data_IF_361337922324
#
_entry.id   IF_361337922324
#
_cell.length_a   1.000
_cell.length_b   1.000
_cell.length_c   1.000
_cell.angle_alpha   90.00
_cell.angle_beta   90.00
_cell.angle_gamma   90.00
#
_symmetry.space_group_name_H-M   'P 1'
#
loop_
_entity.id
_entity.type
_entity.pdbx_description
1 polymer ?
#
# COMPACT_ATOMS: atom_id res chain seq x y z
N UNK A 1 -41.22 -44.12 20.17
CA UNK A 1 -41.57 -42.88 19.77
C UNK A 1 -40.35 -41.88 20.44
N UNK A 2 -40.12 -41.67 21.98
CA UNK A 2 -39.25 -40.52 22.66
C UNK A 2 -37.43 -40.87 21.86
N UNK A 3 -37.66 -41.93 21.53
CA UNK A 3 -35.74 -41.85 20.74
C UNK A 3 -35.44 -42.02 19.47
N UNK A 4 -37.03 -41.87 18.28
CA UNK A 4 -37.01 -41.32 17.24
C UNK A 4 -36.86 -39.81 17.16
N UNK A 5 -37.59 -38.96 17.92
CA UNK A 5 -37.38 -37.58 18.18
C UNK A 5 -35.80 -37.50 18.33
N UNK A 6 -35.55 -38.03 18.96
CA UNK A 6 -33.85 -37.70 19.89
C UNK A 6 -32.97 -37.33 18.97
N UNK A 7 -33.14 -39.14 17.99
CA UNK A 7 -32.45 -39.17 16.48
C UNK A 7 -32.52 -38.09 15.46
N UNK A 8 -33.98 -37.68 15.01
CA UNK A 8 -33.88 -36.88 14.33
C UNK A 8 -33.38 -35.37 14.83
N UNK A 9 -33.83 -34.63 16.05
CA UNK A 9 -32.75 -33.72 16.25
C UNK A 9 -31.64 -33.76 16.23
N UNK A 10 -30.96 -34.53 16.62
CA UNK A 10 -29.03 -34.60 16.40
C UNK A 10 -28.63 -34.25 14.66
N UNK A 11 -29.63 -35.45 14.02
CA UNK A 11 -29.30 -35.44 12.78
C UNK A 11 -29.48 -33.92 12.30
N UNK A 12 -30.80 -32.87 12.64
CA UNK A 12 -30.95 -32.05 11.83
C UNK A 12 -29.49 -30.86 12.79
N UNK A 13 -29.18 -31.43 13.89
CA UNK A 13 -28.40 -30.05 14.41
C UNK A 13 -27.09 -30.50 13.59
N UNK A 14 -26.25 -31.59 13.26
CA UNK A 14 -25.48 -31.72 13.10
C UNK A 14 -25.28 -31.49 11.35
N UNK A 15 -26.29 -31.48 10.73
CA UNK A 15 -26.87 -30.71 9.00
C UNK A 15 -26.70 -29.53 9.26
N UNK A 16 -27.37 -28.84 10.11
CA UNK A 16 -27.18 -27.14 10.52
C UNK A 16 -26.23 -26.72 10.60
N UNK A 17 -25.07 -27.78 11.46
CA UNK A 17 -23.72 -27.48 11.34
C UNK A 17 -22.68 -27.28 10.37
N UNK A 18 -23.03 -28.73 9.66
CA UNK A 18 -22.46 -28.74 8.48
C UNK A 18 -22.97 -27.52 7.27
N UNK A 19 -24.20 -26.95 7.17
CA UNK A 19 -24.56 -25.93 5.97
C UNK A 19 -23.82 -24.68 6.51
N UNK A 20 -23.81 -24.52 7.95
CA UNK A 20 -23.03 -23.44 8.48
C UNK A 20 -21.80 -23.30 8.36
N UNK A 21 -20.85 -24.77 8.63
CA UNK A 21 -19.48 -24.81 8.16
C UNK A 21 -19.07 -24.52 6.59
N UNK A 22 -19.73 -25.27 5.97
CA UNK A 22 -20.06 -25.12 4.71
C UNK A 22 -19.75 -23.89 3.71
N UNK A 23 -20.77 -22.99 3.89
CA UNK A 23 -21.06 -21.63 3.73
C UNK A 23 -20.30 -20.80 4.22
N UNK A 24 -19.04 -20.88 4.76
CA UNK A 24 -17.70 -20.15 4.67
C UNK A 24 -16.71 -20.11 3.72
N UNK A 25 -16.40 -20.93 2.88
CA UNK A 25 -15.46 -20.74 1.77
C UNK A 25 -15.62 -19.11 1.56
N UNK A 26 -14.95 -18.48 2.05
CA UNK A 26 -14.77 -17.21 1.48
C UNK A 26 -14.48 -16.65 -0.04
N UNK A 27 -15.07 -17.34 -1.06
CA UNK A 27 -15.21 -16.59 -2.01
C UNK A 27 -15.31 -15.40 -2.00
N UNK A 28 -14.50 -14.15 -1.81
CA UNK A 28 -14.17 -12.83 -1.89
C UNK A 28 -14.67 -12.89 -3.54
N UNK A 29 -15.41 -12.66 -3.72
CA UNK A 29 -15.85 -12.12 -5.09
C UNK A 29 -15.25 -10.94 -5.11
N UNK A 30 -14.18 -10.99 -6.06
CA UNK A 30 -13.61 -9.73 -6.57
C UNK A 30 -14.40 -8.64 -7.38
N UNK A 31 -14.62 -7.64 -7.42
CA UNK A 31 -15.56 -7.07 -7.58
C UNK A 31 -14.41 -6.27 -8.33
N UNK A 32 -14.83 -6.46 -9.71
CA UNK A 32 -13.64 -5.89 -10.62
C UNK A 32 -13.36 -4.46 -10.54
N UNK A 33 -12.19 -4.22 -10.30
CA UNK A 33 -11.65 -2.61 -9.98
C UNK A 33 -11.44 -2.15 -11.17
N UNK A 34 -12.06 -0.62 -10.86
CA UNK A 34 -12.08 0.18 -12.53
C UNK A 34 -10.53 0.22 -12.62
N UNK A 35 -10.45 0.02 -13.74
CA UNK A 35 -9.13 0.38 -14.43
C UNK A 35 -8.79 2.04 -14.52
N UNK A 36 -8.29 2.80 -13.28
CA UNK A 36 -7.44 4.08 -13.31
C UNK A 36 -6.79 4.93 -14.92
N UNK A 37 -7.51 5.66 -15.60
CA UNK A 37 -6.05 6.05 -16.76
C UNK A 37 -5.71 7.19 -16.11
N UNK A 38 -4.16 7.15 -16.20
CA UNK A 38 -3.34 8.20 -15.97
C UNK A 38 -2.76 8.57 -16.82
N UNK A 39 -3.14 9.74 -17.14
CA UNK A 39 -2.69 10.86 -18.38
C UNK A 39 -1.12 11.30 -18.02
N UNK A 40 -0.22 10.97 -18.91
CA UNK A 40 0.84 11.75 -18.55
C UNK A 40 1.07 13.35 -18.83
N UNK A 41 2.02 13.69 -17.85
CA UNK A 41 1.91 15.03 -17.86
C UNK A 41 3.43 15.30 -18.78
N UNK A 42 4.38 16.55 -18.62
CA UNK A 42 5.12 17.24 -19.53
C UNK A 42 6.39 16.73 -18.79
N UNK A 43 7.28 16.38 -18.96
CA UNK A 43 8.88 16.05 -18.30
C UNK A 43 8.75 17.70 -17.60
N UNK A 44 9.58 17.63 -16.21
CA UNK A 44 9.87 19.03 -15.53
C UNK A 44 8.70 19.24 -14.87
N UNK A 45 7.28 19.11 -15.68
CA UNK A 45 6.22 19.92 -14.55
C UNK A 45 5.80 19.71 -13.38
N UNK A 46 6.75 18.49 -12.69
CA UNK A 46 6.14 18.35 -11.51
C UNK A 46 7.65 18.72 -10.58
N UNK A 47 7.70 19.28 -9.38
CA UNK A 47 8.89 19.91 -8.54
C UNK A 47 8.99 18.81 -7.25
N UNK A 48 9.53 18.35 -7.00
CA UNK A 48 9.62 17.79 -5.79
C UNK A 48 9.78 18.40 -4.45
N UNK A 49 9.00 19.56 -3.59
CA UNK A 49 9.36 20.12 -3.27
C UNK A 49 8.14 20.12 -1.55
N UNK A 50 7.09 18.95 -1.88
CA UNK A 50 6.59 18.84 -0.81
C UNK A 50 5.54 19.61 -0.47
N UNK A 51 4.95 20.03 -1.57
CA UNK A 51 3.30 21.05 -2.16
C UNK A 51 2.77 20.32 -2.93
N UNK A 52 1.37 20.73 -2.89
CA UNK A 52 0.20 20.21 -4.05
C UNK A 52 0.26 21.35 -5.21
N UNK A 53 0.92 22.27 -5.49
CA UNK A 53 0.57 23.34 -5.97
C UNK A 53 0.71 23.14 -7.26
N UNK A 54 1.97 22.42 -8.33
CA UNK A 54 2.45 21.69 -9.60
C UNK A 54 1.01 21.00 -9.79
N UNK A 55 0.27 20.25 -8.96
CA UNK A 55 -0.63 19.36 -9.08
C UNK A 55 -1.77 19.81 -9.23
N UNK A 56 -2.19 20.89 -8.74
CA UNK A 56 -3.48 21.86 -8.39
C UNK A 56 -3.33 22.54 -10.33
N UNK A 57 -2.23 22.77 -10.26
CA UNK A 57 -2.37 23.95 -11.84
C UNK A 57 -2.17 23.02 -13.08
N UNK A 58 -1.43 21.80 -12.87
CA UNK A 58 -1.92 20.84 -13.91
C UNK A 58 -3.14 20.22 -13.68
N UNK A 59 -4.29 20.25 -12.85
CA UNK A 59 -5.56 19.75 -12.31
C UNK A 59 -5.80 18.46 -12.04
N UNK A 60 -4.35 17.92 -11.72
CA UNK A 60 -4.17 16.72 -11.26
C UNK A 60 -5.36 16.54 -9.90
N UNK A 61 -6.31 15.61 -9.60
CA UNK A 61 -6.67 15.17 -8.84
C UNK A 61 -6.85 13.87 -7.95
N UNK A 62 -6.71 14.59 -6.60
CA UNK A 62 -6.61 12.67 -5.66
C UNK A 62 -7.35 11.57 -6.31
N UNK A 63 -6.80 10.47 -6.04
CA UNK A 63 -7.94 9.08 -6.66
C UNK A 63 -9.08 9.20 -6.04
N UNK A 64 -10.24 9.12 -6.56
CA UNK A 64 -11.18 8.78 -5.86
C UNK A 64 -11.79 7.18 -5.89
N UNK A 65 -12.52 7.33 -5.06
CA UNK A 65 -13.24 5.82 -4.77
C UNK A 65 -12.16 4.73 -3.63
N UNK A 66 -11.25 5.17 -3.33
CA UNK A 66 -10.23 4.38 -3.08
C UNK A 66 -11.00 3.79 -1.34
N UNK A 67 -10.87 2.65 -1.34
CA UNK A 67 -11.46 1.51 -0.35
C UNK A 67 -10.28 1.20 0.43
N UNK A 68 -10.61 1.78 1.34
CA UNK A 68 -9.32 1.14 2.70
C UNK A 68 -10.18 -0.11 3.54
N UNK A 69 -9.51 -1.06 3.30
CA UNK A 69 -9.40 -2.51 4.30
C UNK A 69 -8.72 -2.67 5.24
N UNK A 70 -8.98 -3.29 6.31
CA UNK A 70 -7.71 -3.73 7.37
C UNK A 70 -7.22 -4.84 6.87
N UNK A 71 -6.28 -4.75 7.33
CA UNK A 71 -5.40 -6.67 6.96
C UNK A 71 -6.61 -7.61 7.28
N UNK A 72 -8.01 -7.70 8.11
CA UNK A 72 -8.93 -8.67 8.07
C UNK A 72 -9.96 -8.46 7.20
N UNK A 73 -9.76 -7.68 6.12
CA UNK A 73 -11.00 -7.28 5.34
C UNK A 73 -12.23 -6.60 5.84
N UNK A 74 -12.02 -5.77 6.97
CA UNK A 74 -12.94 -5.22 7.24
C UNK A 74 -12.98 -3.82 6.89
N UNK A 75 -13.70 -2.96 6.63
CA UNK A 75 -13.50 -1.24 6.00
C UNK A 75 -12.79 -0.76 7.26
N UNK A 76 -11.80 -0.15 7.28
CA UNK A 76 -10.70 0.84 7.65
C UNK A 76 -11.39 2.01 8.21
N UNK A 77 -11.19 2.26 10.01
CA UNK A 77 -11.66 3.59 10.25
C UNK A 77 -11.15 4.91 9.67
N UNK A 78 -11.75 5.10 9.51
CA UNK A 78 -11.05 6.67 8.77
C UNK A 78 -9.88 7.58 9.83
N UNK A 79 -10.82 7.74 10.87
CA UNK A 79 -9.56 8.34 12.01
C UNK A 79 -8.47 7.38 12.37
N UNK A 80 -8.39 6.66 11.93
CA UNK A 80 -6.96 5.88 12.08
C UNK A 80 -6.29 5.89 10.91
N UNK A 81 -6.07 6.28 9.64
CA UNK A 81 -5.97 6.55 8.72
C UNK A 81 -5.07 7.90 8.72
N UNK A 82 -3.83 7.71 8.62
CA UNK A 82 -2.88 8.92 7.89
C UNK A 82 -3.02 9.34 6.57
N UNK A 83 -2.63 8.74 5.68
CA UNK A 83 -2.81 8.78 4.00
C UNK A 83 -4.52 9.14 4.14
N UNK A 84 -4.71 10.30 3.89
CA UNK A 84 -5.88 10.22 3.16
C UNK A 84 -6.76 10.69 2.10
N UNK A 85 -5.80 10.59 1.09
CA UNK A 85 -5.84 10.38 -0.11
C UNK A 85 -4.56 10.34 -0.95
N UNK A 86 -4.38 10.17 -2.02
CA UNK A 86 -3.33 10.04 -2.88
C UNK A 86 -3.51 10.57 -4.53
N UNK A 87 -2.59 11.37 -4.70
CA UNK A 87 -2.59 11.66 -6.24
C UNK A 87 -1.40 10.89 -7.28
N UNK A 88 -1.82 10.68 -8.26
CA UNK A 88 -0.04 9.62 -8.90
C UNK A 88 -0.76 10.51 -10.51
N UNK A 89 0.17 10.65 -10.62
CA UNK A 89 0.74 10.74 -12.25
C UNK A 89 2.25 10.43 -13.02
N UNK A 90 2.58 10.23 -14.21
CA UNK A 90 3.87 10.27 -14.68
C UNK A 90 4.18 11.09 -15.71
N UNK A 91 5.52 11.27 -16.20
CA UNK A 91 6.35 11.90 -17.14
C UNK A 91 6.31 11.24 -18.26
N UNK A 92 6.62 9.83 -18.59
CA UNK A 92 7.19 8.69 -19.08
C UNK A 92 8.20 8.25 -18.61
N UNK A 93 9.07 9.37 -17.65
CA UNK A 93 10.61 8.50 -17.16
C UNK A 93 10.35 8.46 -15.73
N UNK A 94 9.37 9.12 -14.72
CA UNK A 94 9.37 8.53 -13.64
C UNK A 94 7.29 8.56 -13.50
N UNK A 95 7.30 7.30 -12.35
CA UNK A 95 6.09 7.67 -11.52
C UNK A 95 6.19 8.70 -10.88
N UNK A 96 5.35 9.70 -10.49
CA UNK A 96 5.11 10.46 -9.45
C UNK A 96 3.65 10.13 -8.50
N UNK A 97 3.77 10.29 -7.22
CA UNK A 97 2.69 10.04 -5.85
C UNK A 97 2.85 11.27 -5.04
N UNK A 98 1.54 11.92 -4.64
CA UNK A 98 1.57 12.79 -3.97
C UNK A 98 0.61 12.33 -2.77
N UNK A 99 1.20 12.09 -1.61
CA UNK A 99 0.22 11.43 0.24
C UNK A 99 -0.28 12.63 0.36
N UNK A 100 -1.49 13.05 0.96
CA UNK A 100 -2.15 13.96 1.61
C UNK A 100 -2.32 13.09 3.08
N UNK A 101 -1.99 13.43 4.37
CA UNK A 101 -1.32 13.30 4.86
C UNK A 101 -2.23 13.84 6.18
N UNK A 102 -2.55 13.39 7.24
CA UNK A 102 -3.19 13.95 8.41
C UNK A 102 -3.26 12.65 9.95
N UNK A 103 -1.84 13.05 10.90
CA UNK A 103 -1.38 14.51 11.10
C UNK A 103 0.12 14.08 10.02
N UNK A 104 0.40 15.25 9.55
CA UNK A 104 1.45 15.59 8.60
C UNK A 104 2.94 14.39 9.42
N UNK A 105 4.20 14.67 8.34
CA UNK A 105 5.09 13.90 8.55
C UNK A 105 5.75 14.46 9.97
N UNK A 106 5.63 16.07 9.82
CA UNK A 106 6.49 17.03 11.34
C UNK A 106 5.81 17.13 12.47
N UNK A 107 4.33 16.97 11.96
CA UNK A 107 3.31 17.27 13.29
C UNK A 107 3.30 15.15 13.81
N UNK A 108 3.26 14.74 13.80
CA UNK A 108 3.34 13.16 14.19
C UNK A 108 4.96 13.07 14.60
N UNK A 109 5.70 13.30 14.17
CA UNK A 109 7.32 13.59 14.82
C UNK A 109 7.04 14.33 16.15
N UNK A 110 6.67 15.36 15.99
CA UNK A 110 6.42 16.04 17.46
C UNK A 110 5.60 15.44 18.56
N UNK A 111 4.55 15.24 17.74
CA UNK A 111 3.81 14.58 18.95
C UNK A 111 3.96 13.07 19.13
N UNK A 112 4.45 12.42 18.48
CA UNK A 112 5.16 10.68 19.28
C UNK A 112 6.75 10.59 19.40
N UNK A 113 7.46 11.23 18.74
CA UNK A 113 8.89 11.77 19.35
C UNK A 113 9.63 10.40 18.75
N UNK A 114 9.00 9.43 17.95
CA UNK A 114 9.89 8.04 17.86
C UNK A 114 9.64 8.05 16.19
N UNK A 115 10.48 7.30 16.02
CA UNK A 115 10.79 6.33 14.42
C UNK A 115 9.90 5.56 13.81
N UNK A 116 9.25 5.50 12.83
CA UNK A 116 8.37 4.24 12.36
C UNK A 116 8.69 4.27 11.00
N UNK A 117 7.24 4.22 10.53
CA UNK A 117 6.88 3.44 8.73
C UNK A 117 5.64 4.40 8.86
N UNK A 118 5.63 5.01 7.19
CA UNK A 118 4.45 5.47 6.59
C UNK A 118 3.73 4.60 6.18
N UNK A 119 3.96 3.68 5.64
CA UNK A 119 3.42 2.91 4.84
C UNK A 119 4.73 1.70 3.51
N UNK A 120 3.89 1.11 3.19
CA UNK A 120 4.46 0.38 1.75
C UNK A 120 3.44 0.70 0.60
N UNK A 121 4.36 0.79 -0.23
CA UNK A 121 3.13 0.16 -2.05
C UNK A 121 4.01 -0.93 -2.42
N UNK A 122 3.48 -1.43 -2.99
CA UNK A 122 3.23 -3.08 -3.71
C UNK A 122 3.07 -3.02 -5.07
N UNK A 123 3.85 -3.37 -5.87
CA UNK A 123 3.60 -3.30 -6.98
C UNK A 123 3.46 -4.46 -8.11
N UNK A 124 2.62 -4.42 -8.66
CA UNK A 124 2.39 -5.74 -9.78
C UNK A 124 2.63 -5.04 -11.27
N UNK A 125 3.23 -5.11 -11.79
CA UNK A 125 3.66 -4.56 -13.64
C UNK A 125 4.01 -5.93 -14.41
N UNK A 126 4.23 -7.05 -14.17
CA UNK A 126 3.63 -8.01 -15.10
C UNK A 126 2.61 -8.34 -15.58
N UNK A 127 1.42 -7.94 -14.42
CA UNK A 127 -0.24 -7.92 -14.46
C UNK A 127 -0.70 -9.65 -14.70
N UNK A 128 0.28 -10.61 -14.44
CA UNK A 128 -0.61 -11.90 -14.86
C UNK A 128 -0.98 -12.28 -13.34
N UNK A 129 -1.90 -13.51 -13.80
CA UNK A 129 -3.00 -13.46 -13.36
C UNK A 129 -2.58 -14.31 -12.36
N UNK A 130 -1.51 -15.08 -12.24
CA UNK A 130 -0.70 -15.80 -11.29
C UNK A 130 0.04 -15.12 -9.73
N UNK A 131 0.35 -13.36 -10.28
CA UNK A 131 1.06 -12.67 -9.67
C UNK A 131 -0.23 -11.40 -9.00
N UNK A 132 0.51 -10.56 -8.12
CA UNK A 132 -0.19 -9.24 -7.58
C UNK A 132 -1.96 -9.60 -7.29
N UNK A 133 -2.31 -11.05 -6.87
CA UNK A 133 -3.28 -11.02 -5.77
C UNK A 133 -3.04 -11.83 -4.96
N UNK A 134 -4.44 -11.03 -3.86
CA UNK A 134 -4.15 -11.14 -2.41
C UNK A 134 -5.06 -12.86 -2.51
N UNK A 135 -4.27 -14.15 -2.49
CA UNK A 135 -5.04 -15.28 -2.49
C UNK A 135 -5.77 -15.48 -1.26
N UNK A 136 -5.33 -14.67 -0.23
CA UNK A 136 -5.94 -15.35 1.49
C UNK A 136 -5.29 -14.15 2.33
N UNK A 137 -5.63 -14.32 3.76
CA UNK A 137 -5.00 -12.96 4.58
C UNK A 137 -3.89 -13.67 4.94
N UNK A 138 -3.25 -14.61 5.16
CA UNK A 138 -1.93 -15.06 5.10
C UNK A 138 -1.16 -14.80 3.76
N UNK A 139 -1.87 -14.50 2.88
CA UNK A 139 -0.86 -14.48 1.59
C UNK A 139 -0.75 -13.24 1.21
N UNK A 140 -0.41 -12.09 1.76
CA UNK A 140 -0.84 -10.47 1.60
C UNK A 140 -0.25 -10.12 0.31
N UNK A 141 1.01 -10.84 -0.22
CA UNK A 141 1.41 -9.61 -1.63
C UNK A 141 2.51 -11.29 -2.36
N UNK A 142 2.28 -12.01 -1.82
CA UNK A 142 3.19 -13.11 -2.45
C UNK A 142 3.22 -12.86 -4.40
N UNK A 143 4.11 -13.41 -4.86
CA UNK A 143 4.01 -12.87 -6.43
C UNK A 143 3.51 -11.48 -6.52
N UNK A 144 3.72 -10.47 -5.96
CA UNK A 144 3.84 -9.18 -6.59
C UNK A 144 5.52 -8.88 -6.67
N UNK A 145 6.17 -7.83 -7.62
CA UNK A 145 7.09 -7.22 -8.32
C UNK A 145 8.17 -6.49 -7.28
N UNK A 146 7.55 -5.45 -6.89
CA UNK A 146 7.68 -4.79 -6.14
C UNK A 146 7.52 -4.21 -4.95
N UNK A 147 8.18 -3.73 -3.76
CA UNK A 147 8.06 -3.07 -2.72
C UNK A 147 8.57 -1.63 -2.35
N UNK A 148 7.65 -0.76 -2.18
CA UNK A 148 8.55 0.86 -1.95
C UNK A 148 8.60 0.93 -0.30
N UNK A 149 9.02 0.54 0.54
CA UNK A 149 9.18 1.02 1.81
C UNK A 149 9.22 2.57 2.06
N UNK A 150 8.47 2.90 2.26
CA UNK A 150 8.81 4.56 3.51
C UNK A 150 8.84 4.86 5.05
N UNK A 151 10.20 4.45 5.03
CA UNK A 151 10.32 4.79 6.46
C UNK A 151 10.36 6.30 6.90
N UNK A 152 10.12 6.65 8.14
CA UNK A 152 9.88 7.58 8.85
C UNK A 152 10.88 7.84 10.08
N UNK A 153 12.10 9.08 10.09
CA UNK A 153 12.77 8.78 11.57
C UNK A 153 13.17 10.24 11.67
N UNK A 154 14.34 10.51 11.89
CA UNK A 154 14.83 11.60 12.11
C UNK A 154 16.44 11.95 12.19
N UNK A 155 16.72 12.86 12.14
CA UNK A 155 18.30 13.17 11.41
C UNK A 155 18.94 14.50 12.02
N UNK A 156 19.83 14.49 13.04
CA UNK A 156 20.50 15.39 13.97
C UNK A 156 21.33 15.22 15.05
N UNK A 157 21.89 15.94 15.82
CA UNK A 157 22.80 15.86 17.08
C UNK A 157 21.90 15.53 18.34
N UNK A 158 22.16 15.09 19.37
CA UNK A 158 21.70 15.30 20.96
C UNK A 158 21.53 16.51 21.27
N UNK A 159 21.55 17.16 20.61
CA UNK A 159 20.67 18.92 21.00
C UNK A 159 19.63 19.02 20.79
N UNK A 160 18.58 19.51 21.19
CA UNK A 160 16.98 19.54 21.17
C UNK A 160 16.69 20.56 19.82
N UNK A 161 17.72 21.35 19.53
CA UNK A 161 17.42 21.86 17.98
C UNK A 161 18.15 21.66 16.56
N UNK A 162 18.17 20.29 16.96
CA UNK A 162 19.25 20.10 16.12
C UNK A 162 18.52 18.76 15.15
N UNK A 163 17.65 18.50 15.71
CA UNK A 163 16.82 16.82 15.02
C UNK A 163 15.68 17.71 14.03
N UNK A 164 15.59 16.84 13.03
CA UNK A 164 15.09 17.42 11.79
C UNK A 164 14.49 16.00 11.74
N UNK A 165 12.58 16.11 10.92
CA UNK A 165 12.25 14.96 10.53
C UNK A 165 12.83 14.56 9.29
N UNK A 166 13.24 13.52 9.12
CA UNK A 166 13.70 12.48 7.79
C UNK A 166 12.29 11.59 7.13
N UNK A 167 12.18 10.99 6.24
CA UNK A 167 11.56 10.42 5.27
C UNK A 167 12.31 9.94 4.18
N UNK A 168 12.31 8.71 3.77
CA UNK A 168 13.25 8.05 2.91
C UNK A 168 11.82 7.35 2.26
N UNK A 169 12.51 6.59 0.71
CA UNK A 169 11.82 5.53 0.39
C UNK A 169 12.92 4.74 -0.23
N UNK A 170 12.49 2.96 -0.19
CA UNK A 170 13.16 2.13 -0.34
C UNK A 170 12.63 1.14 -1.20
N UNK A 171 13.33 0.81 -2.66
CA UNK A 171 12.74 -0.37 -3.49
C UNK A 171 13.14 -1.61 -3.33
N UNK A 172 12.75 -2.35 -3.36
CA UNK A 172 13.13 -4.01 -3.07
C UNK A 172 12.47 -4.28 -4.29
N UNK A 173 12.77 -5.71 -4.69
CA UNK A 173 12.00 -6.55 -5.48
C UNK A 173 11.83 -8.00 -4.65
N UNK A 174 10.92 -8.78 -4.92
CA UNK A 174 10.47 -9.57 -4.29
C UNK A 174 10.74 -10.65 -4.97
N UNK A 175 11.60 -11.16 -4.12
CA UNK A 175 12.37 -12.72 -4.96
C UNK A 175 11.84 -14.04 -4.52
N UNK A 176 11.34 -14.33 -3.54
CA UNK A 176 10.54 -15.46 -3.18
C UNK A 176 9.32 -14.91 -2.22
N UNK A 177 8.52 -15.92 -2.02
CA UNK A 177 7.79 -16.19 -1.02
C UNK A 177 7.49 -17.36 -0.54
N UNK A 178 7.63 -17.46 0.48
CA UNK A 178 7.63 -18.60 1.62
C UNK A 178 6.20 -18.68 2.42
N UNK A 179 5.34 -19.66 1.47
CA UNK A 179 4.08 -20.22 1.97
C UNK A 179 4.11 -21.15 3.34
N UNK A 180 4.10 -20.88 4.41
CA UNK A 180 4.21 -22.34 5.81
C UNK A 180 3.05 -22.53 5.87
N UNK A 181 2.18 -23.83 5.94
CA UNK A 181 1.24 -23.90 6.75
C UNK A 181 1.06 -23.98 8.17
N UNK A 182 0.61 -23.68 8.98
CA UNK A 182 0.96 -23.81 10.59
C UNK A 182 -0.59 -23.85 11.67
N UNK A 183 -0.68 -23.79 12.54
CA UNK A 183 -1.37 -24.85 13.08
C UNK A 183 -2.77 -24.75 13.11
N UNK A 184 -3.01 -22.75 12.81
CA UNK A 184 -3.91 -21.78 12.52
C UNK A 184 -3.85 -20.92 11.21
N UNK A 185 -3.77 -21.25 10.05
CA UNK A 185 -3.35 -20.83 8.60
C UNK A 185 -2.35 -21.32 8.15
N UNK A 186 -1.64 -20.17 7.64
CA UNK A 186 -0.26 -19.85 7.12
C UNK A 186 0.63 -18.91 7.77
N UNK A 187 1.82 -19.12 7.17
CA UNK A 187 2.76 -17.87 8.08
C UNK A 187 3.29 -17.79 6.36
N UNK A 188 3.35 -16.73 5.58
CA UNK A 188 4.00 -15.88 4.95
C UNK A 188 5.05 -15.09 5.28
N UNK A 189 6.58 -15.61 4.20
CA UNK A 189 7.44 -14.70 4.35
C UNK A 189 8.01 -14.45 3.28
N UNK A 190 8.25 -13.41 3.00
CA UNK A 190 8.87 -12.33 1.43
C UNK A 190 10.51 -12.20 1.51
N UNK A 191 11.37 -12.84 0.70
CA UNK A 191 12.75 -12.43 0.40
C UNK A 191 12.54 -11.21 -0.37
N UNK A 192 13.49 -10.22 -0.09
CA UNK A 192 13.17 -9.06 -0.68
C UNK A 192 15.37 -8.72 -1.20
N UNK A 193 15.46 -7.74 -2.21
CA UNK A 193 16.40 -7.67 -2.62
C UNK A 193 16.54 -5.87 -3.36
N UNK A 194 17.25 -5.71 -2.25
CA UNK A 194 17.30 -3.75 -2.74
C UNK A 194 17.56 -3.49 -4.13
N UNK A 195 16.78 -2.55 -4.59
CA UNK A 195 17.17 -2.31 -6.29
C UNK A 195 17.93 -1.37 -5.61
N UNK A 196 19.14 -1.43 -6.96
CA UNK A 196 20.01 -0.86 -6.96
C UNK A 196 19.48 0.60 -7.57
N UNK A 197 20.03 1.59 -6.92
CA UNK A 197 19.53 3.15 -7.00
C UNK A 197 18.24 3.47 -6.44
N UNK A 198 17.19 2.40 -5.77
CA UNK A 198 16.48 2.45 -5.13
C UNK A 198 15.85 3.49 -4.18
N UNK A 199 17.10 3.55 -3.05
CA UNK A 199 17.04 4.35 -2.11
C UNK A 199 17.38 5.76 -2.24
N UNK A 200 16.11 6.45 -1.49
CA UNK A 200 15.78 7.87 -1.52
C UNK A 200 15.69 8.61 -0.21
N UNK A 201 16.44 9.57 0.09
CA UNK A 201 16.01 10.24 1.62
C UNK A 201 15.91 11.76 1.54
N UNK A 202 15.09 12.49 2.17
CA UNK A 202 15.32 13.97 1.99
C UNK A 202 16.35 14.96 2.23
N UNK A 203 17.31 14.44 2.81
CA UNK A 203 18.55 15.10 2.91
C UNK A 203 19.33 15.10 1.91
N UNK A 204 19.41 13.97 1.06
CA UNK A 204 20.27 13.92 0.02
C UNK A 204 19.31 13.67 -1.22
N UNK A 205 18.16 13.07 -1.17
CA UNK A 205 17.87 13.35 -2.69
C UNK A 205 16.12 14.27 -2.57
N UNK A 206 16.37 15.58 -2.42
CA UNK A 206 15.01 16.19 -2.48
C UNK A 206 14.80 16.56 -3.60
N UNK A 207 15.48 15.88 -4.88
CA UNK A 207 14.53 16.00 -6.65
C UNK A 207 13.84 14.45 -6.52
N UNK A 208 13.45 13.59 -5.25
CA UNK A 208 13.04 12.10 -5.38
C UNK A 208 12.10 12.50 -4.25
N UNK A 209 12.05 12.96 -3.29
CA UNK A 209 11.05 13.18 -1.93
C UNK A 209 11.47 14.30 -1.64
N UNK A 210 10.39 14.55 -0.91
CA UNK A 210 10.16 15.87 -0.14
C UNK A 210 8.89 16.07 0.72
N UNK A 211 8.84 16.07 1.51
CA UNK A 211 7.40 16.51 2.69
C UNK A 211 7.57 17.82 2.88
N UNK A 212 5.94 18.49 3.07
CA UNK A 212 6.08 19.70 3.83
C UNK A 212 4.48 19.98 4.13
N UNK A 213 4.12 20.21 5.77
CA UNK A 213 2.98 20.58 6.55
C UNK A 213 2.42 18.77 6.22
N UNK A 214 1.61 18.36 5.11
CA UNK A 214 0.34 17.65 5.29
C UNK A 214 0.49 16.85 3.98
N UNK A 215 2.12 17.58 3.01
CA UNK A 215 1.59 16.57 1.93
C UNK A 215 3.38 16.08 2.30
N UNK A 216 3.19 14.52 1.15
CA UNK A 216 4.72 13.76 1.04
C UNK A 216 4.87 13.74 -0.45
N UNK A 217 5.77 13.81 -1.26
CA UNK A 217 5.95 13.84 -2.48
C UNK A 217 7.50 12.29 -2.80
N UNK A 218 6.69 11.77 -3.68
CA UNK A 218 7.72 10.83 -4.35
C UNK A 218 7.59 10.89 -5.39
N UNK A 219 9.22 10.89 -6.16
CA UNK A 219 9.15 10.82 -7.70
C UNK A 219 9.94 9.19 -7.54
N UNK A 220 9.79 8.29 -8.57
CA UNK A 220 9.51 7.08 -8.70
C UNK A 220 10.45 7.02 -10.34
N UNK A 221 12.07 6.50 -10.70
CA UNK A 221 12.12 6.34 -11.80
C UNK A 221 11.62 4.77 -12.61
N UNK A 222 10.77 5.09 -13.42
CA UNK A 222 10.38 3.85 -14.19
C UNK A 222 10.82 3.12 -14.66
N UNK A 223 12.38 3.51 -14.85
CA UNK A 223 13.39 2.54 -15.62
C UNK A 223 13.99 1.39 -14.50
N UNK A 224 13.69 1.70 -12.65
CA UNK A 224 14.24 0.99 -12.19
C UNK A 224 12.88 -0.26 -11.67
N UNK A 225 11.80 0.83 -11.73
CA UNK A 225 10.62 -0.27 -12.26
C UNK A 225 10.64 -1.33 -13.12
N UNK A 226 11.47 -1.33 -14.06
CA UNK A 226 11.14 -1.82 -15.08
C UNK A 226 9.93 -1.76 -15.93
N UNK A 227 9.21 -0.46 -16.03
CA UNK A 227 7.75 0.25 -16.02
C UNK A 227 8.05 0.59 -17.93
N UNK A 228 7.12 0.53 -18.48
CA UNK A 228 7.22 0.88 -19.80
C UNK A 228 5.83 1.58 -20.46
N UNK A 229 5.70 2.75 -20.36
CA UNK A 229 4.44 3.31 -20.86
C UNK A 229 4.12 3.32 -22.36
N UNK A 230 3.05 2.41 -22.81
CA UNK A 230 1.60 1.86 -21.84
C UNK A 230 1.56 0.95 -21.00
N UNK A 231 1.54 1.10 -19.78
CA UNK A 231 1.65 -0.53 -18.99
C UNK A 231 0.33 -0.06 -18.00
N UNK A 232 -0.18 -0.99 -17.51
CA UNK A 232 -1.11 -1.72 -16.53
C UNK A 232 -0.51 -1.88 -15.50
N UNK A 233 -1.08 -1.52 -14.55
CA UNK A 233 -0.07 -1.25 -13.14
C UNK A 233 -1.36 -2.10 -11.94
N UNK A 234 -0.96 -2.82 -11.48
CA UNK A 234 -1.42 -3.27 -9.80
C UNK A 234 -0.71 -2.42 -9.14
N UNK A 235 -1.80 -1.84 -8.01
CA UNK A 235 -0.91 -1.15 -6.89
C UNK A 235 -1.82 -1.48 -5.92
N UNK A 236 -1.13 -2.29 -4.48
CA UNK A 236 -1.65 -1.83 -3.26
C UNK A 236 -0.33 -0.85 -2.75
N UNK A 237 -1.40 -0.10 -1.60
CA UNK A 237 -0.92 0.55 -0.56
C UNK A 237 -1.46 0.39 0.38
N UNK A 238 -0.37 0.27 1.39
CA UNK A 238 -0.39 0.05 3.00
C UNK A 238 -0.13 1.13 3.83
N UNK A 239 -1.10 1.59 4.74
CA UNK A 239 -0.91 2.68 5.99
C UNK A 239 -0.11 1.40 6.82
N UNK A 240 0.21 2.28 7.91
CA UNK A 240 1.22 1.59 8.65
C UNK A 240 0.85 2.22 10.21
N UNK A 241 0.22 3.65 10.15
CA UNK A 241 -0.01 4.39 10.90
C UNK A 241 -0.85 4.32 12.23
N UNK A 242 -1.38 2.89 11.94
CA UNK A 242 -2.38 2.75 13.16
C UNK A 242 -2.26 0.73 12.89
N UNK A 243 -2.90 0.43 14.14
CA UNK A 243 -3.30 -0.94 14.09
C UNK A 243 -4.96 -1.15 14.33
N UNK A 244 -5.05 -2.04 13.78
CA UNK A 244 -4.58 -3.04 12.40
C UNK A 244 -4.63 -2.34 11.03
N UNK A 245 -2.98 -2.26 10.37
CA UNK A 245 -2.70 -1.67 9.09
C UNK A 245 -4.05 -1.67 8.45
N UNK A 246 -3.92 -0.73 7.13
CA UNK A 246 -4.89 -0.42 6.55
C UNK A 246 -4.28 -0.46 5.18
N UNK A 247 -4.89 -0.84 4.41
CA UNK A 247 -4.45 -0.89 2.62
C UNK A 247 -5.63 -0.88 1.83
N UNK A 248 -5.31 -0.14 0.70
CA UNK A 248 -6.36 0.25 -0.45
C UNK A 248 -5.76 -0.12 -1.87
N UNK A 249 -6.34 -1.00 -2.43
CA UNK A 249 -6.22 -1.54 -3.95
C UNK A 249 -6.69 -0.74 -4.72
N UNK A 250 -5.41 -0.73 -6.27
CA UNK A 250 -5.67 0.35 -7.29
C UNK A 250 -5.05 -0.45 -8.70
N UNK A 251 -6.27 -0.10 -9.47
CA UNK A 251 -5.50 -0.84 -11.00
C UNK A 251 -5.42 0.93 -12.04
N UNK A 252 -4.67 0.61 -12.46
CA UNK A 252 -3.93 2.21 -12.89
C UNK A 252 -3.16 1.65 -14.55
N UNK A 253 -4.02 2.71 -15.35
CA UNK A 253 -3.38 2.53 -16.71
C UNK A 253 -2.35 3.57 -16.92
N UNK A 254 -0.72 3.53 -17.13
CA UNK A 254 -0.54 4.94 -17.17
C UNK A 254 -0.36 4.90 -18.94
N UNK A 255 -0.23 5.80 -19.59
CA UNK A 255 -1.05 5.90 -20.48
C UNK A 255 -0.04 7.47 -21.53
#
# INVERSE_FOLDING_TARGET
MKKEKQFLLVVTLIALFFIVSCGREGTYAQKEEKMLVISRVSPTSISINGSNDDWNTLGIKPLSGLRWVTVFSEPAKEASLRIRSISVTHDGQYLFLLFYLDPGIREQFETEGRTGSLGYIYLDIDGSESTGQRRSIADLYAGWDYRIYIPTGFAGGTTIGAIKPLVEYKIEMIKETIIEKVQYGHKCNSEYEDVPGGHKNTLKDGNYIAFKEKYLEIRVPLRILNIKVPTPIKMVIRDLSAFPDAETQIQLLLQ
#
